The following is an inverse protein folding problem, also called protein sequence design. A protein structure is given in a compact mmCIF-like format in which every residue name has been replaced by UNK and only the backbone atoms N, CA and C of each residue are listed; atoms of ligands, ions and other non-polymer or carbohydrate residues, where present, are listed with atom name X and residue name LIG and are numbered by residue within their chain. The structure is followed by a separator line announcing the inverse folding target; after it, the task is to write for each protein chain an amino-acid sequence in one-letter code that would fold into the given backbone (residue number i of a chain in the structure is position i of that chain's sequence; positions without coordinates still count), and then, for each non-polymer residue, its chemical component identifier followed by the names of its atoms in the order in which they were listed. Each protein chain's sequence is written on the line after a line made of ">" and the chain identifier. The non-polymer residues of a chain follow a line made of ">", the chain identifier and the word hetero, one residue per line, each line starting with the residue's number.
data_IF_240768063800
#
_entry.id   IF_240768063800
#
_cell.length_a   1.000
_cell.length_b   1.000
_cell.length_c   1.000
_cell.angle_alpha   90.00
_cell.angle_beta   90.00
_cell.angle_gamma   90.00
#
_symmetry.space_group_name_H-M   'P 1'
#
loop_
_entity.id
_entity.type
_entity.pdbx_description
1 polymer ?
#
# COMPACT_ATOMS: atom_id res chain seq x y z
N UNK A 1 -5.83 17.30 1.30
CA UNK A 1 -6.55 18.14 2.48
C UNK A 1 -5.84 17.60 3.43
N UNK A 2 -5.76 16.86 3.92
CA UNK A 2 -4.67 16.27 5.10
C UNK A 2 -3.35 17.40 5.44
N UNK A 3 -2.54 17.71 4.32
CA UNK A 3 -1.65 18.27 4.30
C UNK A 3 -1.24 20.24 4.91
N UNK A 4 -3.26 20.50 4.64
CA UNK A 4 -3.89 21.52 5.15
C UNK A 4 -4.66 21.61 6.43
N UNK A 5 -4.46 20.74 7.10
CA UNK A 5 -4.77 20.56 8.98
C UNK A 5 -4.33 21.37 9.42
N UNK A 6 -4.85 21.73 10.56
CA UNK A 6 -4.20 22.53 12.00
C UNK A 6 -3.67 21.21 12.46
N UNK A 7 -2.32 22.53 12.95
CA UNK A 7 -0.86 21.64 13.20
C UNK A 7 -0.22 20.33 12.57
N UNK A 8 -0.65 20.21 11.28
CA UNK A 8 0.05 19.68 10.06
C UNK A 8 1.04 20.41 9.30
N UNK A 9 2.34 19.76 9.55
CA UNK A 9 3.79 20.32 8.38
C UNK A 9 4.01 19.42 7.59
N UNK A 10 3.63 18.49 7.28
CA UNK A 10 3.52 17.32 6.23
C UNK A 10 2.72 16.43 6.65
N UNK A 11 2.02 15.93 4.89
CA UNK A 11 1.06 14.72 5.03
C UNK A 11 1.60 14.24 3.71
N UNK A 12 1.70 12.94 3.41
CA UNK A 12 1.70 12.25 1.97
C UNK A 12 1.50 10.79 2.24
N UNK A 13 0.63 10.33 1.32
CA UNK A 13 0.10 9.17 0.95
C UNK A 13 1.38 8.08 0.58
N UNK A 14 0.39 6.61 0.83
CA UNK A 14 1.76 5.78 0.51
C UNK A 14 0.59 4.50 0.10
N UNK A 15 0.66 3.51 -0.59
CA UNK A 15 0.35 2.51 -0.56
C UNK A 15 1.35 1.42 -0.37
N UNK A 16 0.03 0.43 0.13
CA UNK A 16 1.39 -1.31 1.14
C UNK A 16 0.17 -2.10 0.77
N UNK A 17 0.89 -3.00 0.36
CA UNK A 17 0.40 -4.64 -0.51
C UNK A 17 1.76 -5.72 0.27
N UNK A 18 0.41 -6.59 1.05
CA UNK A 18 1.65 -8.26 1.43
C UNK A 18 1.43 -8.73 0.17
N UNK A 19 2.08 -9.75 -0.14
CA UNK A 19 2.44 -10.69 -0.93
C UNK A 19 3.25 -12.21 -0.91
N UNK A 20 3.15 -12.92 -1.35
CA UNK A 20 3.97 -14.30 -1.48
C UNK A 20 4.98 -13.86 -2.21
N UNK A 21 6.44 -14.71 -2.07
CA UNK A 21 7.56 -14.16 -2.71
C UNK A 21 8.49 -15.38 -2.81
N UNK A 22 9.76 -15.78 -2.79
CA UNK A 22 10.61 -16.83 -2.60
C UNK A 22 11.86 -15.86 -2.37
N UNK A 23 12.55 -16.89 -1.34
CA UNK A 23 13.77 -16.64 -0.76
C UNK A 23 14.51 -17.06 -1.56
N UNK A 24 16.19 -17.08 -1.82
CA UNK A 24 16.89 -17.40 -2.74
C UNK A 24 16.86 -18.91 -2.25
N UNK A 25 16.47 -19.23 -1.55
CA UNK A 25 16.67 -20.98 -1.61
C UNK A 25 15.22 -21.64 -1.95
N UNK A 26 14.51 -20.27 -2.30
CA UNK A 26 12.80 -21.24 -3.16
C UNK A 26 12.08 -21.57 -1.93
N UNK A 27 12.15 -20.94 -0.47
CA UNK A 27 11.16 -21.27 0.26
C UNK A 27 10.25 -19.92 0.17
N UNK A 28 8.76 -20.31 0.23
CA UNK A 28 8.18 -18.94 0.28
C UNK A 28 8.47 -18.17 1.68
N UNK A 29 7.69 -17.07 1.25
CA UNK A 29 8.03 -15.75 1.93
C UNK A 29 6.93 -14.82 1.79
N UNK A 30 6.93 -13.94 2.97
CA UNK A 30 5.81 -12.58 2.76
C UNK A 30 6.37 -11.52 2.74
N UNK A 31 6.19 -10.85 2.30
CA UNK A 31 7.08 -9.18 1.68
C UNK A 31 5.87 -8.12 1.52
N UNK A 32 6.28 -7.50 2.33
CA UNK A 32 5.48 -6.08 2.25
C UNK A 32 6.30 -5.18 1.43
N UNK A 33 5.35 -5.04 0.44
CA UNK A 33 5.47 -3.83 -0.74
C UNK A 33 5.12 -2.47 0.09
N UNK A 34 5.77 -1.41 -0.18
CA UNK A 34 5.46 0.40 0.16
C UNK A 34 5.48 1.02 -1.19
N UNK A 35 4.88 1.85 -1.37
CA UNK A 35 5.15 2.88 -1.93
C UNK A 35 6.15 3.69 -2.14
N UNK A 36 6.98 4.36 -2.46
CA UNK A 36 8.36 5.23 -2.31
C UNK A 36 7.64 6.86 -1.78
N UNK A 37 8.00 6.95 -0.66
CA UNK A 37 7.46 8.54 -0.02
C UNK A 37 8.55 9.86 -0.05
N UNK A 38 8.78 10.78 -0.61
CA UNK A 38 9.80 11.64 -0.68
C UNK A 38 10.18 12.53 0.52
N UNK A 39 8.77 13.20 1.39
CA UNK A 39 9.06 13.77 2.22
C UNK A 39 8.77 13.73 3.64
N UNK A 40 7.92 12.21 3.76
CA UNK A 40 7.80 11.45 5.35
C UNK A 40 8.43 10.09 5.31
N UNK A 41 8.93 9.74 6.07
CA UNK A 41 9.30 8.04 6.28
C UNK A 41 10.43 7.63 4.88
N UNK A 42 10.83 8.62 4.70
CA UNK A 42 11.97 8.34 3.42
C UNK A 42 12.72 7.42 4.28
N UNK A 43 13.35 6.54 2.85
CA UNK A 43 14.21 5.96 3.50
C UNK A 43 15.40 5.89 3.16
N UNK A 44 16.58 5.74 3.94
CA UNK A 44 18.01 6.00 3.64
C UNK A 44 18.52 5.08 2.76
N UNK A 45 19.14 5.01 1.41
CA UNK A 45 20.08 4.11 0.85
C UNK A 45 21.09 4.55 1.22
N UNK A 46 21.73 2.86 1.48
CA UNK A 46 22.75 2.17 1.66
C UNK A 46 24.00 1.42 0.64
N UNK A 47 22.97 1.11 -0.17
CA UNK A 47 23.75 0.58 -1.27
C UNK A 47 22.71 0.48 -2.68
N UNK A 48 23.87 0.66 -4.05
CA UNK A 48 23.47 0.65 -4.66
C UNK A 48 22.69 2.38 -5.49
N UNK A 49 21.27 2.26 -5.70
CA UNK A 49 20.43 3.29 -6.39
C UNK A 49 18.85 3.08 -6.02
N UNK A 50 18.41 4.41 -5.75
CA UNK A 50 16.86 4.47 -5.84
C UNK A 50 16.08 3.91 -7.09
N UNK A 51 14.85 3.27 -7.07
CA UNK A 51 14.16 3.10 -8.81
C UNK A 51 13.61 4.39 -9.78
N UNK A 52 14.02 4.52 -10.52
CA UNK A 52 13.87 5.12 -11.24
C UNK A 52 12.57 4.63 -12.47
N UNK A 53 12.28 3.18 -12.19
CA UNK A 53 11.58 2.65 -13.14
C UNK A 53 10.08 1.86 -12.44
N UNK A 54 8.60 1.91 -12.63
CA UNK A 54 7.73 1.26 -12.05
C UNK A 54 7.78 -0.24 -11.33
N UNK A 55 9.02 -0.84 -12.09
CA UNK A 55 9.24 -2.37 -12.11
C UNK A 55 10.65 -2.60 -10.99
N UNK A 56 11.25 -1.22 -10.37
CA UNK A 56 12.08 -1.55 -9.46
C UNK A 56 11.87 -0.57 -8.46
N UNK A 57 13.04 -1.70 -7.55
CA UNK A 57 12.58 -1.85 -6.04
C UNK A 57 14.05 -1.70 -5.68
N UNK A 58 14.08 -0.88 -4.22
CA UNK A 58 14.83 -1.05 -3.02
C UNK A 58 14.24 -2.10 -1.79
N UNK A 59 15.15 -2.70 -1.34
CA UNK A 59 14.75 -3.60 -0.49
C UNK A 59 15.58 -3.37 1.10
N UNK A 60 14.93 -4.45 2.21
CA UNK A 60 15.21 -4.29 3.37
C UNK A 60 16.84 -4.81 4.02
N UNK A 61 17.19 -3.97 4.57
CA UNK A 61 18.88 -4.29 4.52
C UNK A 61 19.16 -5.43 5.66
N UNK A 62 17.84 -5.91 6.52
CA UNK A 62 18.08 -6.72 7.39
C UNK A 62 18.39 -8.31 7.21
N UNK A 63 17.51 -8.58 5.50
CA UNK A 63 17.29 -9.46 5.19
C UNK A 63 17.64 -9.62 3.75
N UNK A 64 18.15 -8.70 2.81
CA UNK A 64 18.73 -8.64 1.49
C UNK A 64 20.25 -8.17 1.64
N UNK A 65 20.82 -8.26 0.63
CA UNK A 65 22.46 -7.88 1.11
C UNK A 65 22.69 -7.12 -0.63
N UNK A 66 23.89 -6.64 -0.63
CA UNK A 66 24.53 -6.21 -1.95
C UNK A 66 24.66 -6.98 -3.23
N UNK A 67 24.44 -8.41 -3.14
CA UNK A 67 24.42 -9.28 -3.62
C UNK A 67 23.59 -9.62 -4.41
N UNK A 68 22.12 -8.90 -4.02
CA UNK A 68 20.82 -9.30 -4.37
C UNK A 68 20.19 -8.22 -5.26
N UNK A 69 21.32 -6.95 -4.67
CA UNK A 69 21.17 -5.90 -6.34
C UNK A 69 21.09 -6.59 -7.73
N UNK A 70 20.04 -6.36 -8.52
CA UNK A 70 20.00 -7.23 -9.88
C UNK A 70 19.69 -7.67 -10.31
N UNK A 71 19.05 -8.51 -8.77
CA UNK A 71 18.43 -9.81 -8.88
C UNK A 71 16.80 -9.42 -9.01
N UNK A 72 16.06 -10.19 -9.15
CA UNK A 72 14.05 -10.06 -9.29
C UNK A 72 13.54 -10.41 -7.97
N UNK A 73 12.97 -9.74 -7.26
CA UNK A 73 11.20 -9.93 -6.31
C UNK A 73 10.45 -10.71 -6.93
N UNK A 74 10.19 -11.82 -6.91
CA UNK A 74 8.83 -12.33 -8.16
C UNK A 74 7.40 -12.36 -7.36
N UNK A 75 6.42 -11.94 -7.63
CA UNK A 75 4.94 -12.20 -6.78
C UNK A 75 4.68 -14.00 -6.99
N UNK A 76 4.81 -14.40 -6.25
CA UNK A 76 4.71 -15.73 -6.15
C UNK A 76 3.46 -15.78 -6.95
N UNK A 77 3.04 -17.38 -7.26
CA UNK A 77 1.94 -18.06 -7.97
C UNK A 77 0.95 -18.30 -6.23
N UNK A 78 1.29 -18.42 -5.77
CA UNK A 78 0.60 -18.95 -3.97
C UNK A 78 -0.36 -17.77 -4.02
N UNK A 79 -0.14 -15.97 -4.27
CA UNK A 79 -1.22 -15.11 -4.21
C UNK A 79 -2.26 -15.66 -4.83
N UNK A 80 -3.27 -14.90 -4.49
CA UNK A 80 -4.70 -15.27 -4.54
C UNK A 80 -4.67 -13.55 -5.97
N UNK A 81 -5.75 -13.62 -7.02
CA UNK A 81 -5.85 -12.66 -7.67
C UNK A 81 -5.47 -11.33 -7.00
N UNK A 82 -6.43 -11.32 -5.67
CA UNK A 82 -6.76 -9.54 -4.85
C UNK A 82 -4.81 -9.53 -4.56
N UNK A 83 -4.68 -9.84 -4.22
CA UNK A 83 -3.22 -9.76 -3.97
C UNK A 83 -2.01 -10.06 -5.09
N UNK A 84 -2.24 -10.64 -6.17
CA UNK A 84 -1.97 -10.11 -7.46
C UNK A 84 -1.84 -8.57 -8.26
N UNK A 85 -3.57 -8.85 -8.21
CA UNK A 85 -3.64 -7.09 -8.65
C UNK A 85 -3.78 -5.90 -8.10
N UNK A 86 -3.05 -5.91 -6.62
CA UNK A 86 -2.68 -4.67 -5.97
C UNK A 86 -1.03 -4.63 -6.31
N UNK A 87 -0.99 -5.24 -6.86
CA UNK A 87 0.72 -4.80 -7.71
C UNK A 87 0.68 -4.97 -9.14
N UNK A 88 1.21 -3.80 -9.99
CA UNK A 88 1.68 -3.75 -11.45
C UNK A 88 2.41 -4.92 -12.18
N UNK A 89 3.33 -5.12 -11.57
CA UNK A 89 4.33 -6.42 -11.87
C UNK A 89 4.38 -7.31 -11.44
N UNK A 90 4.14 -8.79 -12.01
CA UNK A 90 4.67 -9.74 -11.26
C UNK A 90 6.30 -9.99 -11.18
N UNK A 91 6.87 -8.91 -11.50
CA UNK A 91 8.23 -9.32 -10.99
C UNK A 91 8.81 -7.78 -10.63
N UNK A 92 9.72 -7.33 -9.44
CA UNK A 92 10.48 -5.79 -9.55
C UNK A 92 12.37 -6.51 -9.54
N UNK A 93 13.09 -5.29 -10.26
CA UNK A 93 14.24 -5.47 -10.25
C UNK A 93 14.77 -5.01 -8.34
N UNK A 94 15.70 -5.31 -7.86
CA UNK A 94 16.17 -4.65 -6.90
C UNK A 94 17.45 -3.92 -7.41
N UNK A 95 17.28 -2.26 -7.21
CA UNK A 95 18.19 -1.54 -7.31
C UNK A 95 18.73 -1.22 -6.18
N UNK A 96 18.86 -1.55 -5.14
CA UNK A 96 19.22 -0.63 -3.71
C UNK A 96 18.94 -1.60 -2.50
N UNK A 97 19.55 -1.65 -1.81
CA UNK A 97 19.46 -1.95 -0.22
C UNK A 97 19.14 -0.28 0.85
N UNK A 98 18.55 -0.32 1.53
CA UNK A 98 17.68 0.63 2.28
C UNK A 98 17.70 0.33 3.82
N UNK A 99 17.38 1.23 4.65
CA UNK A 99 17.38 1.16 5.91
C UNK A 99 15.75 2.28 6.32
N UNK A 100 14.76 1.88 7.00
CA UNK A 100 13.26 2.23 6.67
C UNK A 100 13.24 3.22 7.90
N UNK A 101 12.76 4.20 8.55
CA UNK A 101 12.85 4.83 9.75
C UNK A 101 10.95 4.22 9.83
N UNK A 102 10.46 3.56 9.12
CA UNK A 102 8.88 3.02 9.24
C UNK A 102 9.00 1.78 10.42
N UNK A 103 10.19 0.93 10.54
CA UNK A 103 10.49 -0.31 11.07
C UNK A 103 11.84 0.52 11.99
N UNK A 104 11.79 0.24 13.13
CA UNK A 104 12.22 0.32 14.37
C UNK A 104 12.68 -0.89 14.86
N UNK A 105 12.38 -1.85 14.99
CA UNK A 105 13.13 -3.04 15.28
C UNK A 105 13.51 -3.46 13.76
N UNK A 106 14.84 -4.40 14.32
CA UNK A 106 15.32 -5.24 12.84
C UNK A 106 14.55 -6.36 13.02
N UNK A 107 14.24 -6.89 13.87
CA UNK A 107 13.59 -8.87 14.15
C UNK A 107 12.35 -8.42 13.77
N UNK A 108 11.49 -7.37 14.07
CA UNK A 108 10.08 -7.06 13.28
C UNK A 108 9.63 -6.59 12.52
N UNK A 109 9.16 -6.54 11.34
CA UNK A 109 8.52 -5.97 9.83
C UNK A 109 6.94 -6.36 10.24
N UNK A 110 5.87 -6.56 10.68
CA UNK A 110 5.03 -6.36 11.46
C UNK A 110 4.03 -7.72 11.09
N UNK A 111 2.70 -7.45 11.44
CA UNK A 111 2.12 -8.72 11.11
C UNK A 111 0.95 -8.54 9.60
N UNK A 112 0.73 -9.77 9.56
CA UNK A 112 -0.63 -9.75 8.12
C UNK A 112 -1.67 -11.22 8.37
N UNK A 113 -2.85 -10.92 7.36
CA UNK A 113 -3.34 -12.01 7.37
C UNK A 113 -3.00 -13.29 6.77
N UNK A 114 -1.81 -13.10 5.94
CA UNK A 114 -1.43 -14.24 4.53
C UNK A 114 -0.59 -15.12 5.29
N UNK A 115 -0.38 -16.02 5.36
CA UNK A 115 0.19 -17.78 5.45
C UNK A 115 0.34 -17.91 7.33
N UNK A 116 1.58 -17.39 7.78
CA UNK A 116 2.00 -18.16 9.35
C UNK A 116 1.75 -16.41 9.53
N UNK A 117 1.11 -15.35 9.43
CA UNK A 117 0.78 -14.17 9.87
C UNK A 117 2.55 -13.12 9.84
N UNK A 118 3.58 -13.63 9.54
CA UNK A 118 4.53 -13.12 9.90
C UNK A 118 5.72 -12.49 7.89
N UNK A 119 5.36 -11.24 8.23
CA UNK A 119 6.17 -10.16 7.39
C UNK A 119 7.64 -10.70 7.63
N UNK A 120 8.27 -11.28 6.27
CA UNK A 120 9.92 -11.28 6.29
C UNK A 120 10.36 -10.11 6.45
N UNK A 121 10.25 -9.50 5.14
CA UNK A 121 11.16 -8.52 4.85
C UNK A 121 9.89 -7.72 4.55
N UNK A 122 10.63 -6.01 3.78
CA UNK A 122 9.99 -5.20 2.94
C UNK A 122 10.83 -4.70 1.88
N UNK A 123 10.05 -4.10 0.44
CA UNK A 123 10.42 -3.53 -0.22
C UNK A 123 9.96 -2.03 -0.69
N UNK A 124 10.59 -1.20 -1.20
CA UNK A 124 9.74 0.22 -1.64
C UNK A 124 10.14 0.14 -2.80
N UNK A 125 8.96 0.40 -3.91
CA UNK A 125 8.79 0.76 -5.34
C UNK A 125 8.07 1.71 -4.99
N UNK A 126 8.43 2.55 -6.54
CA UNK A 126 7.49 4.01 -7.23
C UNK A 126 6.30 3.38 -6.78
N UNK A 127 5.40 4.83 -6.53
CA UNK A 127 3.66 4.15 -6.63
C UNK A 127 3.35 3.99 -8.02
N UNK A 128 3.65 4.13 -9.17
CA UNK A 128 3.40 3.32 -10.53
C UNK A 128 3.78 1.92 -10.14
N UNK A 129 4.30 1.32 -9.53
CA UNK A 129 4.46 0.10 -9.19
C UNK A 129 3.17 -0.55 -8.65
N UNK A 130 2.00 0.42 -8.38
CA UNK A 130 1.05 -0.19 -7.82
C UNK A 130 -0.35 -0.20 -8.47
N UNK A 131 -1.22 -0.88 -8.45
CA UNK A 131 -2.79 -0.39 -9.17
C UNK A 131 -3.70 -0.09 -8.07
N UNK A 132 -3.59 0.23 -7.09
CA UNK A 132 -4.59 1.47 -6.14
C UNK A 132 -4.43 2.47 -6.45
N UNK A 133 -5.75 2.88 -7.01
CA UNK A 133 -6.22 4.07 -7.11
C UNK A 133 -6.03 4.95 -5.97
N UNK A 134 -6.49 4.96 -4.98
CA UNK A 134 -6.03 5.30 -3.92
C UNK A 134 -4.84 5.26 -2.49
N UNK A 135 -4.62 5.81 -1.41
CA UNK A 135 -3.62 5.04 -0.51
C UNK A 135 -4.73 4.60 0.37
N UNK A 136 -3.54 3.29 0.86
CA UNK A 136 -3.85 2.40 2.03
C UNK A 136 -3.51 3.41 3.10
N UNK A 137 -2.25 4.20 3.18
CA UNK A 137 -2.16 4.82 4.40
C UNK A 137 -1.52 6.31 4.21
N UNK A 138 -1.91 6.94 5.03
CA UNK A 138 -0.82 8.60 5.33
C UNK A 138 -0.13 8.59 6.53
N UNK A 139 0.99 9.29 6.10
CA UNK A 139 2.11 9.51 7.27
C UNK A 139 1.56 11.34 7.37
N UNK A 140 1.87 11.75 8.31
CA UNK A 140 1.62 12.93 8.81
C UNK A 140 2.50 13.47 9.69
N UNK A 141 2.97 13.88 10.17
CA UNK A 141 4.49 15.15 10.27
C UNK A 141 3.80 16.42 11.23
N UNK A 142 3.62 16.21 12.49
CA UNK A 142 2.73 17.54 13.21
C UNK A 142 4.05 18.68 13.31
N UNK A 143 3.65 19.90 13.26
CA UNK A 143 4.40 20.94 12.95
C UNK A 143 5.47 21.42 14.49
N UNK A 144 5.34 20.65 15.91
CA UNK A 144 6.08 20.75 16.54
C UNK A 144 6.58 19.79 16.97
N UNK A 145 7.69 19.05 16.74
CA UNK A 145 8.14 17.63 17.27
C UNK A 145 9.03 18.09 18.28
N UNK A 146 7.72 16.89 19.23
CA UNK A 146 9.06 17.04 20.84
C UNK A 146 9.86 16.05 20.41
N UNK A 147 10.68 15.44 21.23
CA UNK A 147 11.73 14.18 21.42
C UNK A 147 10.73 13.06 21.56
N UNK A 148 11.47 11.76 20.08
CA UNK A 148 10.43 11.22 20.44
C UNK A 148 10.14 10.28 21.84
N UNK A 149 8.73 9.72 21.78
CA UNK A 149 8.36 9.25 23.14
C UNK A 149 8.15 10.14 24.22
N UNK A 150 8.98 11.47 24.42
CA UNK A 150 8.53 12.14 25.56
C UNK A 150 7.47 13.21 25.46
N UNK A 151 6.94 13.19 26.57
CA UNK A 151 5.61 14.01 27.07
C UNK A 151 5.12 14.91 26.06
N UNK A 152 5.69 15.62 26.14
CA UNK A 152 5.78 16.66 25.19
C UNK A 152 5.60 16.24 23.55
N UNK A 153 5.99 14.98 22.94
CA UNK A 153 6.03 14.21 21.91
C UNK A 153 4.30 13.61 21.63
N UNK A 154 4.39 13.22 22.65
CA UNK A 154 2.73 12.58 23.17
C UNK A 154 1.44 13.66 23.09
N UNK A 155 1.75 14.91 24.08
CA UNK A 155 0.86 16.23 24.21
C UNK A 155 0.95 16.67 22.49
N UNK A 156 1.78 16.63 21.89
CA UNK A 156 1.29 17.41 20.35
C UNK A 156 1.11 16.38 20.00
N UNK A 157 1.14 15.30 19.53
CA UNK A 157 -0.14 14.11 18.67
C UNK A 157 -1.32 14.34 19.74
N UNK A 158 -1.61 14.31 20.42
CA UNK A 158 -3.01 14.52 21.19
C UNK A 158 -3.70 15.63 20.10
N UNK A 159 -2.85 17.19 20.57
CA UNK A 159 -3.12 18.09 20.11
C UNK A 159 -4.00 18.10 18.73
N UNK A 160 -2.86 17.22 17.33
CA UNK A 160 -2.77 16.81 16.32
C UNK A 160 -3.70 16.32 15.47
N UNK A 161 -4.56 15.16 16.00
CA UNK A 161 -4.90 13.81 16.28
C UNK A 161 -6.56 14.25 15.70
N UNK A 162 -7.18 15.27 16.56
CA UNK A 162 -8.36 15.83 15.87
C UNK A 162 -8.71 16.09 15.15
N UNK A 163 -8.19 17.24 14.17
CA UNK A 163 -7.64 17.85 13.07
C UNK A 163 -7.46 17.23 11.95
N UNK A 164 -6.47 16.08 11.89
CA UNK A 164 -6.07 15.01 11.38
C UNK A 164 -7.84 13.88 10.62
N UNK A 165 -8.35 13.33 12.14
CA UNK A 165 -9.36 12.74 12.42
C UNK A 165 -10.85 13.92 11.17
N UNK A 166 -10.80 14.71 11.73
CA UNK A 166 -12.13 15.60 10.99
C UNK A 166 -11.65 15.66 9.90
N UNK A 167 -10.55 16.23 8.80
CA UNK A 167 -10.50 15.94 7.57
C UNK A 167 -10.36 14.69 6.92
N UNK A 168 -9.74 13.75 7.70
CA UNK A 168 -10.26 12.26 7.30
C UNK A 168 -12.00 11.59 7.12
N UNK A 169 -12.85 12.33 7.84
CA UNK A 169 -14.04 12.21 8.24
C UNK A 169 -14.69 12.92 6.60
N UNK A 170 -14.29 14.13 6.65
CA UNK A 170 -14.66 14.77 5.99
C UNK A 170 -14.87 14.56 4.24
N UNK A 171 -13.28 14.04 4.15
CA UNK A 171 -12.86 13.34 3.01
C UNK A 171 -13.46 12.06 2.44
N UNK A 172 -13.69 10.87 3.57
CA UNK A 172 -14.44 10.21 3.44
C UNK A 172 -15.82 9.67 3.39
N UNK A 173 -16.74 10.63 4.02
CA UNK A 173 -17.99 11.17 3.49
C UNK A 173 -17.96 11.54 1.99
N UNK A 174 -17.27 12.31 1.48
CA UNK A 174 -17.06 12.84 -0.28
C UNK A 174 -16.79 11.75 -0.82
N UNK A 175 -15.98 10.93 -0.73
CA UNK A 175 -15.61 9.95 -1.52
C UNK A 175 -16.74 8.88 -1.37
N UNK A 176 -17.37 8.18 -0.33
CA UNK A 176 -18.44 7.60 -0.12
C UNK A 176 -19.70 8.31 -1.63
N UNK A 177 -19.79 9.26 -1.33
CA UNK A 177 -20.71 10.04 -1.89
C UNK A 177 -20.48 9.69 -3.49
N UNK A 178 -19.29 9.81 -4.38
CA UNK A 178 -18.96 9.96 -5.33
C UNK A 178 -18.88 8.14 -5.67
N UNK A 179 -18.22 7.32 -4.66
CA UNK A 179 -18.68 6.08 -5.24
C UNK A 179 -20.19 5.79 -5.16
N UNK A 180 -21.65 6.26 -4.77
CA UNK A 180 -22.41 6.00 -5.09
C UNK A 180 -23.18 6.55 -5.92
N UNK A 181 -22.67 7.78 -6.19
CA UNK A 181 -23.42 8.45 -7.71
C UNK A 181 -22.88 7.57 -8.73
N UNK A 182 -20.94 7.10 -8.76
CA UNK A 182 -20.74 6.56 -10.13
C UNK A 182 -21.82 5.16 -9.93
N UNK A 183 -21.80 4.19 -8.88
CA UNK A 183 -22.49 3.29 -9.08
C UNK A 183 -23.78 3.83 -9.67
N UNK A 184 -24.56 4.49 -8.76
CA UNK A 184 -26.33 4.93 -9.27
C UNK A 184 -25.95 4.87 -11.33
N UNK A 185 -25.13 5.68 -11.53
CA UNK A 185 -25.19 6.35 -13.01
C UNK A 185 -24.73 4.79 -13.83
N UNK A 186 -24.03 3.90 -13.36
CA UNK A 186 -23.65 2.40 -14.33
C UNK A 186 -25.17 1.63 -14.20
N UNK A 187 -25.65 1.68 -13.30
CA UNK A 187 -27.29 0.99 -13.16
C UNK A 187 -28.31 1.55 -14.34
N UNK A 188 -27.89 3.03 -13.99
CA UNK A 188 -28.84 3.47 -15.04
C UNK A 188 -28.83 2.83 -16.27
N UNK A 189 -27.24 2.80 -16.93
CA UNK A 189 -26.63 2.60 -18.06
C UNK A 189 -27.25 1.13 -18.59
N UNK A 190 -27.32 0.51 -17.19
CA UNK A 190 -27.50 -1.04 -17.87
C UNK A 190 -28.68 -1.56 -18.59
N UNK A 191 -28.39 -2.28 -19.87
CA UNK A 191 -29.55 -1.99 -20.76
C UNK A 191 -30.19 -3.06 -19.95
N UNK A 192 -31.70 -2.74 -20.13
CA UNK A 192 -32.81 -3.84 -18.91
C UNK A 192 -33.41 -4.99 -19.94
N UNK A 193 -33.13 -5.94 -19.30
CA UNK A 193 -32.97 -7.54 -19.84
C UNK A 193 -34.45 -7.55 -20.78
N UNK A 194 -34.37 -7.68 -22.06
CA UNK A 194 -35.57 -7.48 -22.83
C UNK A 194 -36.34 -8.48 -22.14
N UNK A 195 -37.36 -8.65 -21.49
CA UNK A 195 -38.71 -9.84 -21.69
C UNK A 195 -38.23 -10.81 -22.59
N UNK A 196 -37.69 -12.08 -22.04
CA UNK A 196 -37.66 -13.27 -22.75
C UNK A 196 -39.36 -13.69 -23.26
N UNK A 197 -39.77 -12.99 -24.01
CA UNK A 197 -41.32 -14.28 -24.70
C UNK A 197 -41.02 -15.97 -24.67
N UNK A 198 -40.80 -16.49 -23.69
CA UNK A 198 -41.41 -18.02 -23.92
C UNK A 198 -42.11 -18.18 -23.29
N UNK A 199 -42.97 -18.21 -24.73
CA UNK A 199 -44.51 -19.03 -24.73
C UNK A 199 -44.25 -20.63 -24.79
N UNK A 200 -43.52 -21.42 -24.35
CA UNK A 200 -43.84 -23.13 -24.50
C UNK A 200 -45.37 -23.36 -24.16
N UNK A 201 -45.66 -23.59 -25.47
CA UNK A 201 -47.05 -24.34 -25.46
C UNK A 201 -46.47 -25.64 -25.12
N UNK A 202 -47.27 -25.70 -24.25
CA UNK A 202 -47.28 -27.49 -23.92
C UNK A 202 -48.92 -27.70 -25.13
N UNK A 203 -48.66 -28.63 -25.66
CA UNK A 203 -49.76 -29.63 -26.64
C UNK A 203 -49.41 -31.16 -25.55
N UNK A 204 -51.07 -30.84 -24.73
CA UNK A 204 -51.28 -32.34 -24.28
C UNK A 204 -52.14 -33.28 -25.01
N UNK A 205 -51.93 -34.53 -25.62
CA UNK A 205 -52.03 -35.57 -26.57
C UNK A 205 -52.26 -36.88 -25.61
#
# INVERSE_FOLDING_TARGET
>A
AIAGADRVSAAEGSVTADFFSEDRSGNSIILRAHSITENVNKVDLLEGRMPEKANECVVDDHFFSKKDIGSMIKVSDENTQAEKDALKYSEYKITGIVNSPYYLMKEERGTTSLGDGSIRAFIYAPLDGFTSEYYTEVFVTSEKQGFVFSDEYYANMKKTEPAVKKVAQERMQIRYQEIVSEAEQQIDHMPTPSPSTSTARVRLT
#
